data_IF_164839748657
#
_entry.id   IF_164839748657
#
_cell.length_a   1.000
_cell.length_b   1.000
_cell.length_c   1.000
_cell.angle_alpha   90.00
_cell.angle_beta   90.00
_cell.angle_gamma   90.00
#
_symmetry.space_group_name_H-M   'P 1'
#
loop_
_entity.id
_entity.type
_entity.pdbx_description
1 polymer ?
#
# COMPACT_ATOMS: atom_id res chain seq x y z
N UNK A 1 6.45 18.47 1.43
CA UNK A 1 4.95 18.50 1.72
C UNK A 1 3.90 19.07 0.33
N UNK A 2 4.13 20.35 0.30
CA UNK A 2 3.83 20.69 -0.28
C UNK A 2 2.63 20.34 -1.56
N UNK A 3 3.86 19.83 -2.16
CA UNK A 3 3.11 18.88 -4.20
C UNK A 3 1.95 17.52 -2.74
N UNK A 4 2.43 17.03 -1.97
CA UNK A 4 2.10 16.14 -1.38
C UNK A 4 0.46 16.20 -0.45
N UNK A 5 0.28 17.93 0.00
CA UNK A 5 -1.06 18.26 0.43
C UNK A 5 -2.02 19.08 -0.33
N UNK A 6 -1.33 19.14 -1.67
CA UNK A 6 -2.28 19.49 -2.76
C UNK A 6 -2.77 18.01 -3.76
N UNK A 7 -2.53 17.01 -3.28
CA UNK A 7 -2.75 15.58 -3.83
C UNK A 7 -3.77 15.18 -2.71
N UNK A 8 -4.55 15.57 -2.02
CA UNK A 8 -5.64 15.35 -1.11
C UNK A 8 -6.77 16.18 -1.75
N UNK A 9 -6.87 17.35 -2.47
CA UNK A 9 -7.82 17.93 -3.08
C UNK A 9 -7.96 16.50 -4.90
N UNK A 10 -8.73 16.14 -4.98
CA UNK A 10 -8.75 15.21 -6.31
C UNK A 10 -8.72 15.95 -7.37
N UNK A 11 -7.53 17.05 -7.72
CA UNK A 11 -8.01 18.04 -9.21
C UNK A 11 -6.59 17.55 -9.29
N UNK A 12 -5.43 16.80 -9.10
CA UNK A 12 -3.91 17.40 -9.61
C UNK A 12 -3.80 16.07 -11.05
N UNK A 13 -4.84 14.50 -10.92
CA UNK A 13 -4.35 13.89 -11.48
C UNK A 13 -4.03 14.53 -13.01
N UNK A 14 -5.25 15.46 -13.37
CA UNK A 14 -4.89 15.81 -14.94
C UNK A 14 -3.71 17.05 -14.97
N UNK A 15 -2.89 17.36 -14.45
CA UNK A 15 -2.36 18.60 -14.54
C UNK A 15 -0.62 17.90 -15.17
N UNK A 16 -0.63 18.75 -16.86
CA UNK A 16 0.00 18.22 -17.58
C UNK A 16 1.84 18.78 -17.60
N UNK A 17 2.00 19.63 -16.47
CA UNK A 17 2.72 20.58 -16.37
C UNK A 17 3.30 21.47 -15.17
N UNK A 18 4.10 21.02 -14.62
CA UNK A 18 4.38 22.22 -13.33
C UNK A 18 5.70 22.71 -13.65
N UNK A 19 5.66 23.83 -13.55
CA UNK A 19 6.95 24.95 -13.20
C UNK A 19 6.98 25.86 -12.30
N UNK A 20 7.88 26.57 -11.73
CA UNK A 20 8.19 26.93 -10.91
C UNK A 20 8.67 28.12 -11.07
N UNK A 21 8.27 29.70 -10.97
CA UNK A 21 8.68 31.24 -11.20
C UNK A 21 8.81 31.49 -9.90
N UNK A 22 10.03 31.85 -9.32
CA UNK A 22 10.26 32.69 -8.25
C UNK A 22 9.09 31.82 -7.02
N UNK A 23 8.60 32.95 -5.69
CA UNK A 23 7.82 32.32 -5.29
C UNK A 23 6.40 31.55 -6.08
N UNK A 24 6.44 31.71 -7.15
CA UNK A 24 5.18 30.81 -7.66
C UNK A 24 4.88 29.43 -8.30
N UNK A 25 4.42 28.43 -8.07
CA UNK A 25 4.11 27.12 -8.33
C UNK A 25 2.77 27.69 -9.81
N UNK A 26 3.28 27.17 -10.88
CA UNK A 26 1.72 27.30 -11.43
C UNK A 26 1.54 25.84 -12.11
N UNK A 27 0.97 25.13 -12.26
CA UNK A 27 0.15 24.08 -12.39
C UNK A 27 -1.19 24.24 -13.89
N UNK A 28 -0.30 23.54 -14.93
CA UNK A 28 -0.94 23.25 -16.32
C UNK A 28 -1.91 22.24 -16.00
N UNK A 29 -3.12 22.70 -16.63
CA UNK A 29 -4.36 21.67 -16.93
C UNK A 29 -4.74 21.12 -18.14
N UNK A 30 -4.91 19.97 -18.86
CA UNK A 30 -5.37 19.67 -19.76
C UNK A 30 -6.05 20.41 -21.04
N UNK A 31 -6.91 21.83 -20.45
CA UNK A 31 -7.25 22.53 -21.53
C UNK A 31 -8.31 24.05 -20.89
N UNK A 32 -8.44 24.43 -19.84
CA UNK A 32 -8.73 25.44 -19.65
C UNK A 32 -8.61 26.41 -18.31
N UNK A 33 -7.58 25.65 -17.50
CA UNK A 33 -7.47 26.01 -16.22
C UNK A 33 -6.28 26.36 -15.76
N UNK A 34 -5.43 27.89 -15.82
CA UNK A 34 -4.32 28.03 -14.89
C UNK A 34 -4.45 27.92 -13.33
N UNK A 35 -4.07 27.24 -12.41
CA UNK A 35 -3.38 27.27 -10.94
C UNK A 35 -2.48 27.83 -10.77
N UNK A 36 -2.07 29.42 -10.56
CA UNK A 36 -1.07 29.64 -9.62
C UNK A 36 -1.47 29.47 -8.42
N UNK A 37 -0.25 29.03 -7.73
CA UNK A 37 -0.42 28.86 -5.63
C UNK A 37 0.96 29.79 -5.80
N UNK A 38 0.65 30.80 -4.42
CA UNK A 38 1.75 31.81 -3.91
C UNK A 38 2.56 30.96 -2.95
N UNK A 39 3.73 31.22 -2.49
CA UNK A 39 4.31 30.75 -1.74
C UNK A 39 4.04 31.31 0.00
N UNK A 40 4.37 32.29 -0.78
CA UNK A 40 4.32 33.61 0.17
C UNK A 40 2.56 33.90 1.22
N UNK A 41 1.84 33.82 0.18
CA UNK A 41 0.68 34.05 0.41
C UNK A 41 -0.24 33.26 1.14
N UNK A 42 -0.04 31.65 0.26
CA UNK A 42 -0.24 30.89 0.49
C UNK A 42 -1.97 30.54 -0.48
N UNK A 43 -2.37 31.58 -1.13
CA UNK A 43 -3.07 31.87 -2.34
C UNK A 43 -2.87 30.78 -3.04
N UNK A 44 -4.36 30.38 -3.92
CA UNK A 44 -4.35 30.09 -4.91
C UNK A 44 -5.76 30.91 -6.06
N UNK A 45 -4.82 31.44 -6.96
CA UNK A 45 -5.39 32.22 -7.78
C UNK A 45 -5.49 31.00 -8.83
N UNK A 46 -7.06 30.63 -9.19
CA UNK A 46 -7.42 30.18 -10.48
C UNK A 46 -8.17 31.29 -11.65
N UNK A 47 -6.88 31.04 -13.01
CA UNK A 47 -7.48 31.49 -14.08
C UNK A 47 -8.39 30.40 -14.77
N UNK A 48 -9.72 30.52 -14.60
CA UNK A 48 -10.99 30.57 -16.07
C UNK A 48 -10.13 30.96 -17.57
N UNK A 49 -10.78 30.26 -18.61
CA UNK A 49 -10.02 31.40 -19.52
C UNK A 49 -11.27 31.81 -19.95
N UNK A 50 -11.68 32.78 -19.59
CA UNK A 50 -12.77 33.96 -20.44
C UNK A 50 -11.92 34.48 -21.72
N UNK A 51 -12.41 34.56 -22.26
CA UNK A 51 -11.78 35.47 -23.45
C UNK A 51 -11.23 36.47 -23.69
N UNK A 52 -9.69 36.16 -23.43
CA UNK A 52 -8.86 37.77 -23.96
C UNK A 52 -8.20 38.17 -22.50
N UNK A 53 -7.57 37.36 -21.97
CA UNK A 53 -6.42 38.40 -20.98
C UNK A 53 -5.25 38.39 -21.92
N UNK A 54 -4.52 39.10 -22.49
CA UNK A 54 -2.75 39.32 -22.57
C UNK A 54 -2.08 39.24 -21.17
N UNK A 55 -1.86 38.49 -21.19
CA UNK A 55 -0.53 38.49 -19.96
C UNK A 55 0.73 38.17 -20.71
N UNK A 56 1.89 39.48 -20.08
CA UNK A 56 3.07 39.40 -20.95
C UNK A 56 3.86 38.76 -19.80
N UNK A 57 4.90 38.55 -20.59
CA UNK A 57 6.22 37.46 -19.35
C UNK A 57 7.07 38.51 -18.86
N UNK A 58 8.02 38.25 -18.51
CA UNK A 58 8.98 39.44 -17.24
C UNK A 58 9.69 40.05 -18.54
N UNK A 59 9.55 39.74 -19.68
CA UNK A 59 10.46 40.02 -21.01
C UNK A 59 9.30 41.11 -21.86
N UNK A 60 7.96 41.19 -21.39
CA UNK A 60 7.21 41.59 -22.37
C UNK A 60 6.78 41.60 -23.63
N UNK A 61 6.78 40.19 -23.70
CA UNK A 61 6.12 39.39 -25.04
C UNK A 61 4.79 39.04 -24.83
N UNK A 62 3.72 39.02 -25.57
CA UNK A 62 2.27 38.41 -25.07
C UNK A 62 2.79 36.33 -25.02
N UNK A 63 2.02 35.74 -24.36
CA UNK A 63 1.78 34.44 -24.01
C UNK A 63 0.26 34.43 -25.05
N UNK A 64 0.59 33.65 -26.78
CA UNK A 64 0.00 33.08 -27.18
C UNK A 64 -1.05 32.13 -26.97
N UNK A 65 -2.21 32.23 -26.39
CA UNK A 65 -2.73 30.64 -26.22
C UNK A 65 -3.06 30.24 -27.35
N UNK A 66 -2.54 28.53 -27.26
CA UNK A 66 -2.74 27.72 -27.93
C UNK A 66 -4.57 27.38 -28.82
N UNK A 67 -5.08 27.99 -27.79
CA UNK A 67 -6.56 27.61 -27.74
C UNK A 67 -7.37 27.89 -29.08
N UNK A 68 -6.82 28.80 -29.68
CA UNK A 68 -7.61 29.53 -31.02
C UNK A 68 -6.81 28.89 -32.37
N UNK A 69 -6.30 27.54 -32.11
CA UNK A 69 -5.97 27.71 -33.57
C UNK A 69 -7.09 26.61 -33.96
N UNK A 70 -7.38 27.12 -35.62
CA UNK A 70 -8.46 26.38 -35.70
C UNK A 70 -7.43 25.15 -37.02
N UNK A 71 -7.98 24.16 -37.11
CA UNK A 71 -7.82 23.05 -38.12
C UNK A 71 -8.38 23.10 -39.75
N UNK A 72 -8.12 22.79 -40.71
CA UNK A 72 -7.94 23.33 -41.79
C UNK A 72 -8.10 21.79 -42.58
N UNK A 73 -9.89 21.44 -42.63
CA UNK A 73 -9.57 20.57 -43.70
C UNK A 73 -9.58 20.69 -45.34
N UNK A 74 -8.91 20.45 -46.16
CA UNK A 74 -9.00 20.67 -47.54
C UNK A 74 -10.00 19.03 -48.12
N UNK A 75 -11.14 19.33 -48.40
CA UNK A 75 -12.24 18.32 -49.27
C UNK A 75 -11.17 17.61 -50.67
N UNK A 76 -10.81 16.57 -50.97
CA UNK A 76 -9.81 16.13 -51.65
C UNK A 76 -10.54 16.31 -53.32
N UNK A 77 -12.20 16.56 -53.43
CA UNK A 77 -12.79 15.95 -54.68
C UNK A 77 -13.02 17.94 -54.99
N UNK A 78 -13.76 18.11 -54.23
CA UNK A 78 -14.31 20.01 -54.32
C UNK A 78 -13.03 20.95 -54.07
N UNK A 79 -11.96 20.42 -53.13
CA UNK A 79 -10.84 21.49 -52.85
C UNK A 79 -11.36 22.47 -51.78
N UNK A 80 -12.60 22.25 -51.39
CA UNK A 80 -13.56 23.50 -50.34
C UNK A 80 -13.06 23.20 -48.78
N UNK A 81 -12.32 24.08 -48.18
CA UNK A 81 -11.80 24.19 -46.88
C UNK A 81 -13.25 24.50 -46.20
N UNK A 82 -12.29 23.73 -44.98
CA UNK A 82 -13.63 23.70 -43.62
C UNK A 82 -12.72 23.49 -42.49
N UNK A 83 -12.91 24.64 -41.95
CA UNK A 83 -12.24 25.72 -40.73
C UNK A 83 -13.08 24.80 -39.47
N UNK A 84 -12.26 23.53 -38.55
CA UNK A 84 -13.02 23.61 -37.59
C UNK A 84 -11.92 23.15 -36.07
N UNK A 85 -12.83 23.93 -35.58
CA UNK A 85 -12.24 24.24 -33.76
C UNK A 85 -11.37 23.26 -33.54
N UNK A 86 -10.29 23.06 -32.89
CA UNK A 86 -9.88 21.92 -32.10
C UNK A 86 -10.13 20.90 -31.48
N UNK A 87 -11.52 21.05 -31.33
CA UNK A 87 -12.78 19.83 -30.39
C UNK A 87 -13.61 19.29 -31.12
N UNK A 88 -13.40 20.09 -32.47
CA UNK A 88 -14.72 19.54 -33.36
C UNK A 88 -14.09 18.65 -34.17
N UNK A 89 -14.94 17.46 -34.30
CA UNK A 89 -14.66 16.57 -35.30
C UNK A 89 -16.06 16.20 -36.63
N UNK A 90 -15.30 16.18 -37.74
CA UNK A 90 -16.12 16.18 -38.50
C UNK A 90 -17.29 14.95 -38.45
N UNK A 91 -18.50 14.97 -38.67
CA UNK A 91 -19.65 13.69 -38.67
C UNK A 91 -18.99 12.53 -39.30
N UNK A 92 -18.98 11.49 -38.64
CA UNK A 92 -18.43 10.30 -39.27
C UNK A 92 -18.95 9.86 -40.08
N UNK A 93 -18.69 9.93 -41.48
CA UNK A 93 -19.57 9.66 -42.40
C UNK A 93 -19.63 7.50 -43.07
N UNK A 94 -20.67 7.44 -42.17
CA UNK A 94 -21.10 5.50 -42.15
C UNK A 94 -20.71 4.72 -43.75
N UNK A 95 -21.59 5.59 -44.46
CA UNK A 95 -20.96 5.11 -45.64
C UNK A 95 -19.65 4.84 -46.07
N UNK A 96 -18.71 5.66 -45.88
CA UNK A 96 -17.05 5.29 -46.13
C UNK A 96 -16.40 4.50 -45.29
N UNK A 97 -17.26 4.58 -43.71
CA UNK A 97 -16.56 3.63 -42.85
C UNK A 97 -16.99 1.65 -43.40
N UNK A 98 -18.41 1.72 -44.17
CA UNK A 98 -18.95 0.53 -44.28
C UNK A 98 -17.64 0.36 -45.69
N UNK A 99 -17.22 1.10 -46.62
CA UNK A 99 -16.45 1.43 -47.64
C UNK A 99 -15.05 1.13 -47.73
N UNK A 100 -14.04 1.43 -46.16
CA UNK A 100 -12.94 1.20 -45.81
C UNK A 100 -12.60 -0.39 -45.19
N UNK A 101 -13.88 -0.72 -44.54
CA UNK A 101 -14.26 -2.60 -44.26
C UNK A 101 -14.50 -2.95 -45.09
N UNK A 102 -14.85 -2.41 -46.27
CA UNK A 102 -15.72 -3.59 -47.55
C UNK A 102 -13.98 -3.46 -48.40
N UNK A 103 -13.15 -2.83 -47.82
CA UNK A 103 -11.52 -2.79 -49.23
C UNK A 103 -10.76 -4.12 -48.30
N UNK A 104 -11.31 -4.32 -46.70
CA UNK A 104 -10.30 -4.77 -46.22
C UNK A 104 -11.47 -6.33 -46.25
N UNK A 105 -12.24 -6.51 -46.66
CA UNK A 105 -13.38 -8.04 -46.70
C UNK A 105 -13.48 -8.11 -48.18
N UNK A 106 -13.17 -8.00 -48.77
CA UNK A 106 -13.66 -8.45 -50.21
C UNK A 106 -12.68 -9.79 -51.19
N UNK A 107 -12.71 -10.47 -50.36
CA UNK A 107 -11.67 -11.84 -50.70
C UNK A 107 -12.40 -13.06 -49.20
N UNK A 108 -13.43 -13.53 -49.30
CA UNK A 108 -14.33 -13.88 -48.64
C UNK A 108 -13.67 -15.85 -48.14
N UNK A 109 -13.24 -15.75 -46.43
CA UNK A 109 -13.25 -16.98 -46.15
C UNK A 109 -13.91 -17.01 -44.67
N UNK A 110 -14.72 -17.34 -43.76
CA UNK A 110 -15.06 -17.20 -42.94
C UNK A 110 -14.52 -16.51 -41.59
N UNK A 111 -12.93 -17.07 -41.81
CA UNK A 111 -11.84 -17.23 -40.58
C UNK A 111 -10.95 -16.48 -40.76
N UNK A 112 -11.06 -15.19 -40.07
CA UNK A 112 -10.15 -14.24 -39.60
C UNK A 112 -9.25 -13.35 -40.79
N UNK A 113 -8.69 -11.98 -40.44
CA UNK A 113 -7.64 -11.52 -41.17
C UNK A 113 -6.57 -12.45 -41.13
N UNK A 114 -6.37 -13.69 -42.25
CA UNK A 114 -5.18 -14.25 -42.98
C UNK A 114 -3.74 -12.99 -42.83
N UNK A 115 -3.19 -13.39 -41.41
CA UNK A 115 -1.70 -11.98 -42.55
C UNK A 115 -0.85 -12.65 -43.81
N UNK A 116 -1.16 -11.74 -44.97
CA UNK A 116 -0.66 -12.30 -46.25
C UNK A 116 0.84 -12.18 -45.63
N UNK A 117 1.80 -13.27 -46.02
CA UNK A 117 2.63 -13.79 -46.21
C UNK A 117 3.08 -12.92 -47.48
N UNK A 118 4.54 -12.23 -46.94
CA UNK A 118 5.17 -11.31 -48.70
C UNK A 118 6.54 -11.94 -48.28
N UNK A 119 6.78 -11.51 -50.04
CA UNK A 119 8.31 -12.14 -50.53
C UNK A 119 9.00 -10.76 -49.65
N UNK A 120 9.69 -10.98 -48.82
CA UNK A 120 10.72 -9.86 -48.51
C UNK A 120 11.17 -8.63 -49.31
N UNK A 121 12.17 -9.74 -50.41
CA UNK A 121 12.85 -9.29 -51.68
C UNK A 121 11.71 -8.34 -52.81
N UNK A 122 10.60 -8.94 -53.14
CA UNK A 122 9.81 -8.35 -54.31
C UNK A 122 8.19 -7.80 -53.39
N UNK A 123 8.40 -7.95 -52.49
CA UNK A 123 6.89 -8.10 -51.59
C UNK A 123 5.41 -8.92 -52.43
N UNK A 124 5.95 -9.56 -53.14
CA UNK A 124 5.03 -10.57 -53.51
C UNK A 124 4.18 -11.34 -52.78
N UNK A 125 2.72 -11.44 -53.27
CA UNK A 125 2.45 -12.37 -51.79
C UNK A 125 2.97 -14.24 -51.89
N UNK A 126 3.22 -14.72 -51.09
CA UNK A 126 3.57 -15.85 -50.43
C UNK A 126 2.75 -16.98 -50.60
N UNK A 127 2.89 -18.32 -51.02
CA UNK A 127 2.12 -19.29 -50.38
C UNK A 127 2.92 -19.90 -49.39
N UNK A 128 2.55 -20.82 -48.49
CA UNK A 128 3.28 -21.65 -47.75
C UNK A 128 3.65 -22.84 -48.22
N UNK A 129 3.25 -23.56 -49.20
CA UNK A 129 4.27 -24.69 -49.68
C UNK A 129 5.40 -24.19 -50.50
N UNK A 130 5.70 -22.67 -51.41
CA UNK A 130 6.38 -22.35 -51.85
C UNK A 130 7.52 -21.15 -51.06
N UNK A 131 6.99 -21.01 -50.27
CA UNK A 131 8.28 -19.89 -49.36
C UNK A 131 9.55 -20.35 -48.44
N UNK A 132 10.13 -19.84 -49.17
CA UNK A 132 11.79 -20.03 -48.02
C UNK A 132 12.41 -19.25 -47.45
N UNK A 133 13.30 -19.57 -46.00
CA UNK A 133 13.58 -18.69 -45.44
C UNK A 133 15.40 -18.34 -45.86
N UNK A 134 15.97 -17.86 -46.14
CA UNK A 134 17.33 -17.29 -46.07
C UNK A 134 17.71 -16.82 -45.12
N UNK A 135 18.73 -17.73 -44.83
CA UNK A 135 19.44 -17.40 -43.15
C UNK A 135 20.23 -16.64 -43.20
N UNK A 136 21.11 -16.23 -44.28
CA UNK A 136 22.25 -14.78 -44.21
C UNK A 136 21.37 -13.43 -44.49
N UNK A 137 20.37 -13.61 -44.91
CA UNK A 137 19.45 -12.21 -44.80
C UNK A 137 18.73 -12.45 -43.18
N UNK A 138 18.56 -13.42 -42.92
CA UNK A 138 17.83 -12.87 -41.17
C UNK A 138 18.60 -12.47 -40.50
N UNK A 139 20.23 -13.19 -40.25
CA UNK A 139 21.40 -12.27 -39.97
C UNK A 139 21.91 -10.89 -40.54
N UNK A 140 21.93 -11.09 -41.59
CA UNK A 140 22.34 -9.66 -41.90
C UNK A 140 21.18 -8.27 -41.42
N UNK A 141 19.90 -9.03 -41.12
CA UNK A 141 19.28 -7.70 -41.25
C UNK A 141 18.53 -7.90 -39.81
N UNK A 142 18.91 -8.69 -38.80
CA UNK A 142 18.98 -8.80 -37.55
C UNK A 142 17.33 -9.90 -37.44
N UNK A 143 17.01 -10.33 -38.37
CA UNK A 143 15.68 -10.84 -38.60
C UNK A 143 15.55 -12.22 -37.83
N UNK A 144 14.55 -12.70 -37.29
CA UNK A 144 14.50 -14.18 -36.86
C UNK A 144 14.16 -15.16 -37.98
N UNK A 145 13.48 -14.76 -39.42
CA UNK A 145 13.57 -15.34 -40.39
C UNK A 145 13.64 -14.06 -41.55
N UNK A 146 13.75 -13.96 -42.86
CA UNK A 146 13.59 -13.90 -44.16
C UNK A 146 13.07 -14.28 -45.11
N UNK A 147 11.51 -14.53 -44.90
CA UNK A 147 10.60 -15.17 -46.09
C UNK A 147 10.81 -14.50 -47.84
N UNK A 148 11.19 -15.49 -48.48
CA UNK A 148 11.28 -15.12 -49.76
C UNK A 148 10.43 -16.25 -50.61
N UNK A 149 10.48 -15.89 -51.87
CA UNK A 149 9.44 -16.59 -52.86
C UNK A 149 10.51 -17.41 -53.78
N UNK A 150 10.37 -18.63 -54.07
CA UNK A 150 11.46 -19.53 -54.77
C UNK A 150 11.84 -18.71 -56.01
N UNK A 151 11.39 -17.55 -56.89
CA UNK A 151 11.99 -16.69 -58.09
C UNK A 151 13.08 -16.24 -57.48
N UNK A 152 12.81 -15.30 -56.49
CA UNK A 152 13.91 -14.63 -55.34
C UNK A 152 14.53 -15.58 -55.10
N UNK A 153 14.46 -16.23 -54.60
CA UNK A 153 15.71 -17.39 -53.84
C UNK A 153 16.57 -17.83 -55.40
N UNK A 154 16.11 -17.85 -56.63
CA UNK A 154 16.98 -18.56 -57.64
C UNK A 154 17.69 -17.39 -58.38
N UNK A 155 17.02 -15.54 -58.39
CA UNK A 155 17.26 -14.24 -59.00
C UNK A 155 18.65 -13.74 -58.15
N UNK A 156 18.01 -13.63 -56.70
CA UNK A 156 19.10 -12.82 -55.76
C UNK A 156 19.41 -13.39 -54.73
N UNK A 157 19.48 -14.89 -54.55
CA UNK A 157 19.87 -15.53 -53.50
C UNK A 157 20.53 -16.68 -53.72
N UNK A 158 20.85 -16.89 -55.21
CA UNK A 158 21.64 -17.89 -55.89
C UNK A 158 23.04 -18.14 -55.28
N UNK A 159 23.77 -17.41 -54.99
CA UNK A 159 25.27 -16.70 -54.85
C UNK A 159 25.45 -17.65 -52.82
N UNK A 160 23.97 -17.57 -52.56
CA UNK A 160 23.92 -18.29 -51.31
C UNK A 160 22.38 -19.34 -50.56
N UNK A 161 22.34 -20.20 -52.20
CA UNK A 161 21.73 -21.11 -52.43
C UNK A 161 21.41 -22.31 -51.08
N UNK A 162 22.66 -22.59 -50.86
CA UNK A 162 23.26 -23.61 -49.60
C UNK A 162 21.98 -23.40 -48.38
N UNK A 163 22.21 -21.77 -48.37
CA UNK A 163 21.50 -21.01 -46.77
C UNK A 163 20.15 -21.00 -46.91
N UNK A 164 19.54 -20.84 -48.55
CA UNK A 164 17.83 -21.07 -48.22
C UNK A 164 17.43 -22.38 -48.21
N UNK A 165 16.62 -22.07 -47.48
CA UNK A 165 15.95 -23.24 -46.71
C UNK A 165 14.45 -23.25 -47.23
N UNK A 166 13.86 -24.52 -47.20
CA UNK A 166 12.28 -24.02 -47.16
C UNK A 166 11.71 -24.15 -46.27
N UNK A 167 10.49 -23.86 -46.03
CA UNK A 167 10.40 -23.01 -44.73
C UNK A 167 9.03 -23.98 -44.15
N UNK A 168 8.58 -24.57 -42.73
CA UNK A 168 7.96 -25.48 -42.19
C UNK A 168 7.05 -24.76 -41.04
N UNK A 169 5.85 -24.64 -41.62
CA UNK A 169 4.81 -23.88 -40.82
C UNK A 169 4.48 -24.69 -39.93
N UNK A 170 4.11 -24.10 -38.73
CA UNK A 170 3.59 -24.84 -37.37
C UNK A 170 1.92 -24.99 -37.85
N UNK A 171 1.94 -26.33 -37.77
CA UNK A 171 0.46 -27.20 -37.79
C UNK A 171 -0.40 -26.41 -36.42
N UNK A 172 -1.62 -26.96 -36.42
CA UNK A 172 -2.15 -26.54 -34.92
C UNK A 172 -1.96 -27.50 -34.21
N UNK A 173 -1.53 -28.81 -34.20
CA UNK A 173 -1.05 -29.77 -33.37
C UNK A 173 0.09 -29.42 -32.49
N UNK A 174 1.18 -29.05 -33.46
CA UNK A 174 2.28 -27.99 -33.12
C UNK A 174 2.37 -27.03 -32.00
N UNK A 175 1.44 -26.25 -32.58
CA UNK A 175 1.06 -24.74 -31.74
C UNK A 175 0.50 -25.48 -30.58
N UNK A 176 -0.54 -26.25 -30.07
CA UNK A 176 -1.00 -26.92 -29.49
C UNK A 176 -0.07 -27.50 -28.47
N UNK A 177 0.81 -28.06 -28.72
CA UNK A 177 1.67 -29.02 -28.04
C UNK A 177 3.31 -28.12 -27.63
N UNK A 178 2.94 -26.95 -28.08
CA UNK A 178 4.50 -26.22 -27.27
C UNK A 178 3.84 -24.86 -26.69
N UNK A 179 2.24 -24.51 -26.85
CA UNK A 179 1.71 -23.46 -25.78
C UNK A 179 1.07 -24.40 -24.90
N UNK A 180 0.97 -25.47 -25.08
CA UNK A 180 -0.27 -26.08 -24.41
C UNK A 180 -0.29 -26.14 -22.32
N UNK A 181 1.00 -25.69 -21.71
CA UNK A 181 1.59 -25.82 -20.77
C UNK A 181 1.44 -24.72 -20.04
N UNK A 182 0.88 -23.73 -20.14
CA UNK A 182 1.22 -21.82 -20.44
C UNK A 182 0.34 -21.42 -20.64
N UNK A 183 -1.07 -21.95 -20.67
CA UNK A 183 -2.34 -21.15 -21.02
C UNK A 183 -2.94 -21.36 -18.84
N UNK A 184 -3.40 -19.97 -18.95
CA UNK A 184 -3.49 -19.09 -17.58
C UNK A 184 -4.83 -18.48 -17.32
N UNK A 185 -5.37 -18.60 -16.72
CA UNK A 185 -7.27 -18.29 -16.20
C UNK A 185 -6.51 -16.45 -15.93
N UNK A 186 -6.53 -15.46 -17.38
CA UNK A 186 -6.77 -14.00 -17.01
C UNK A 186 -7.51 -13.73 -15.63
N UNK A 187 -8.48 -14.32 -15.05
CA UNK A 187 -8.94 -13.68 -13.73
C UNK A 187 -8.28 -13.96 -12.78
N UNK A 188 -7.46 -15.10 -12.66
CA UNK A 188 -6.66 -15.53 -11.62
C UNK A 188 -5.75 -14.31 -10.74
N UNK A 189 -5.33 -12.96 -11.34
CA UNK A 189 -4.49 -12.34 -10.66
C UNK A 189 -5.62 -11.70 -10.18
N UNK A 190 -6.73 -11.30 -10.56
CA UNK A 190 -7.98 -10.04 -9.71
C UNK A 190 -8.98 -11.44 -8.55
N UNK A 191 -8.84 -12.47 -8.66
CA UNK A 191 -8.90 -13.54 -7.52
C UNK A 191 -8.05 -13.45 -6.56
N UNK A 192 -6.56 -13.38 -6.80
CA UNK A 192 -5.79 -13.58 -5.61
C UNK A 192 -5.88 -11.79 -4.94
N UNK A 193 -5.75 -11.25 -6.00
CA UNK A 193 -6.33 -9.68 -5.27
C UNK A 193 -7.04 -10.05 -4.55
N UNK A 194 -8.66 -10.01 -4.64
CA UNK A 194 -9.76 -9.70 -3.89
C UNK A 194 -9.10 -10.49 -2.57
N UNK A 195 -8.59 -12.14 -2.55
CA UNK A 195 -8.32 -13.14 -1.24
C UNK A 195 -7.45 -12.33 -0.73
N UNK A 196 -6.28 -11.53 -1.07
CA UNK A 196 -5.05 -11.23 -0.19
C UNK A 196 -6.35 -9.48 0.73
N UNK A 197 -6.79 -9.23 -0.29
CA UNK A 197 -7.90 -7.77 0.59
C UNK A 197 -8.29 -8.59 1.52
N UNK A 198 -9.30 -9.41 1.33
CA UNK A 198 -9.55 -10.02 2.59
C UNK A 198 -8.65 -10.53 3.61
N UNK A 199 -7.68 -11.20 3.74
CA UNK A 199 -6.89 -11.70 4.59
C UNK A 199 -6.48 -10.50 5.41
N UNK A 200 -6.23 -9.26 4.52
CA UNK A 200 -5.25 -7.69 5.03
C UNK A 200 -6.80 -7.23 5.72
N UNK A 201 -7.69 -7.60 5.68
CA UNK A 201 -9.00 -7.10 6.37
C UNK A 201 -9.09 -7.83 7.92
N UNK A 202 -8.84 -8.86 7.84
CA UNK A 202 -8.85 -9.67 8.98
C UNK A 202 -7.49 -9.20 10.09
N UNK A 203 -7.14 -9.09 9.42
CA UNK A 203 -5.34 -8.75 10.22
C UNK A 203 -5.67 -7.70 10.73
N UNK A 204 -6.19 -6.24 10.35
CA UNK A 204 -6.65 -4.98 10.32
C UNK A 204 -7.71 -4.95 11.40
N UNK A 205 -8.72 -6.10 11.68
CA UNK A 205 -9.30 -6.14 12.76
C UNK A 205 -8.64 -6.62 13.97
N UNK A 206 -7.60 -7.59 13.78
CA UNK A 206 -7.44 -8.02 14.62
C UNK A 206 -6.43 -7.32 15.50
N UNK A 207 -5.73 -6.03 14.80
CA UNK A 207 -5.02 -4.98 15.16
C UNK A 207 -5.63 -4.13 16.13
N UNK A 208 -7.00 -4.11 15.46
CA UNK A 208 -7.96 -2.98 16.29
C UNK A 208 -8.27 -4.03 17.84
N UNK A 209 -8.61 -4.73 17.86
CA UNK A 209 -9.07 -5.42 19.27
C UNK A 209 -7.89 -5.43 19.67
N UNK A 210 -6.52 -5.70 19.73
CA UNK A 210 -4.93 -5.84 20.25
C UNK A 210 -5.10 -5.06 20.73
N UNK A 211 -5.15 -3.33 19.92
CA UNK A 211 -4.71 -2.18 20.53
C UNK A 211 -5.91 -1.87 21.40
N UNK A 212 -7.37 -1.94 21.11
CA UNK A 212 -8.02 -1.65 22.10
C UNK A 212 -8.18 -2.50 23.71
N UNK A 213 -7.41 -3.52 23.38
CA UNK A 213 -7.12 -4.47 24.77
C UNK A 213 -5.55 -3.65 25.40
N UNK A 214 -5.35 -3.60 24.64
CA UNK A 214 -3.75 -2.46 25.10
C UNK A 214 -4.10 -1.11 25.59
N UNK A 215 -5.19 -0.65 25.05
CA UNK A 215 -5.35 0.79 25.46
C UNK A 215 -6.18 0.82 26.89
N UNK A 216 -7.12 -0.37 27.07
CA UNK A 216 -7.56 -0.30 28.55
C UNK A 216 -6.72 -1.25 29.34
N UNK A 217 -5.34 -1.85 29.61
CA UNK A 217 -4.65 -2.27 30.30
C UNK A 217 -3.13 -1.22 30.71
N UNK A 218 -3.42 0.14 29.91
CA UNK A 218 -2.68 1.48 29.93
C UNK A 218 -3.65 2.27 30.49
N UNK A 219 -4.72 2.41 30.71
CA UNK A 219 -5.87 3.13 31.03
C UNK A 219 -5.67 2.04 32.53
N UNK A 220 -6.04 1.49 32.68
CA UNK A 220 -5.94 0.27 34.13
C UNK A 220 -4.82 0.54 34.78
N UNK A 221 -3.38 0.45 34.74
CA UNK A 221 -2.58 0.71 35.28
C UNK A 221 -2.41 2.19 35.60
N UNK A 222 -2.37 3.38 34.52
CA UNK A 222 -2.58 4.92 34.96
C UNK A 222 -3.52 5.33 35.92
N UNK A 223 -4.96 5.18 36.34
CA UNK A 223 -5.75 5.02 36.98
C UNK A 223 -5.80 4.19 38.52
N UNK A 224 -4.81 3.31 38.24
CA UNK A 224 -3.92 2.81 39.75
C UNK A 224 -3.29 3.41 40.01
N UNK A 225 -2.00 3.94 39.62
CA UNK A 225 -0.95 4.63 39.77
C UNK A 225 -1.28 6.00 40.28
N UNK A 226 -2.39 6.73 39.65
CA UNK A 226 -3.07 7.89 39.84
C UNK A 226 -3.52 7.75 41.25
N UNK A 227 -4.33 6.90 41.80
CA UNK A 227 -4.89 6.68 43.18
C UNK A 227 -4.08 6.65 44.07
N UNK A 228 -2.53 5.53 43.93
CA UNK A 228 -1.87 5.29 45.03
C UNK A 228 -0.77 7.11 45.11
N UNK A 229 -1.05 8.04 43.49
CA UNK A 229 -0.25 9.28 44.10
C UNK A 229 -0.99 10.01 44.56
N UNK A 230 -2.83 10.10 44.57
CA UNK A 230 -3.19 10.76 45.05
C UNK A 230 -2.86 11.14 46.81
N UNK A 231 -2.99 12.19 47.20
CA UNK A 231 -3.06 12.83 48.87
C UNK A 231 -3.54 12.24 49.70
N UNK A 232 -4.31 10.82 49.31
CA UNK A 232 -4.92 10.10 50.18
C UNK A 232 -3.94 9.48 51.24
N UNK A 233 -4.10 10.08 52.53
CA UNK A 233 -2.78 8.52 53.01
C UNK A 233 -3.67 7.36 52.99
N UNK A 234 -2.55 6.44 52.47
CA UNK A 234 -2.45 4.92 52.00
C UNK A 234 -1.32 4.43 52.95
N UNK A 235 -1.57 2.58 53.75
CA UNK A 235 -0.68 2.47 54.63
C UNK A 235 0.60 1.93 53.47
N UNK A 236 1.85 1.59 54.27
CA UNK A 236 2.57 0.43 53.08
C UNK A 236 2.29 -0.51 52.75
N UNK A 237 1.95 -1.38 53.37
CA UNK A 237 0.63 -2.14 53.13
C UNK A 237 0.16 -2.61 51.88
N UNK A 238 -0.75 -1.64 52.20
CA UNK A 238 -1.54 -1.66 50.53
C UNK A 238 -0.96 -0.97 49.81
N UNK A 239 0.37 -0.33 49.93
CA UNK A 239 1.06 0.53 48.45
C UNK A 239 2.14 -1.04 47.80
N UNK A 240 2.36 -1.72 48.37
CA UNK A 240 2.82 -2.91 48.41
C UNK A 240 2.45 -3.66 47.81
N UNK A 241 1.23 -4.11 48.09
CA UNK A 241 0.22 -4.80 47.34
C UNK A 241 -0.19 -4.94 46.24
N UNK A 242 -0.26 -3.17 46.20
CA UNK A 242 -0.87 -2.78 44.79
C UNK A 242 0.16 -2.96 44.03
N UNK A 243 1.54 -1.75 44.52
CA UNK A 243 2.66 -2.52 43.33
C UNK A 243 2.93 -3.52 42.72
N UNK A 244 2.75 -4.92 43.28
CA UNK A 244 2.80 -5.65 43.12
C UNK A 244 1.76 -6.26 42.03
N UNK A 245 0.43 -6.08 42.15
CA UNK A 245 -0.43 -6.14 41.06
C UNK A 245 -0.04 -5.20 39.98
N UNK A 246 0.64 -4.11 40.11
CA UNK A 246 0.88 -3.11 39.23
C UNK A 246 1.74 -3.51 38.21
N UNK A 247 2.80 -4.41 38.70
CA UNK A 247 4.45 -4.91 37.91
C UNK A 247 3.34 -6.29 37.21
N UNK A 248 2.47 -6.63 37.85
CA UNK A 248 1.90 -8.07 37.18
C UNK A 248 1.25 -7.63 35.74
N UNK A 249 0.18 -6.14 35.68
CA UNK A 249 0.02 -5.14 35.10
C UNK A 249 1.09 -4.83 34.08
N UNK A 250 2.13 -4.17 34.35
CA UNK A 250 3.01 -4.08 33.56
C UNK A 250 3.44 -5.31 32.88
N UNK A 251 3.82 -6.05 33.47
CA UNK A 251 4.48 -7.24 32.40
C UNK A 251 3.70 -7.92 31.45
N UNK A 252 2.20 -7.59 31.37
CA UNK A 252 1.27 -8.25 30.70
C UNK A 252 1.19 -7.12 29.71
N UNK A 253 1.62 -5.85 29.54
CA UNK A 253 1.40 -4.75 28.56
C UNK A 253 2.70 -4.47 28.26
N UNK A 254 4.12 -5.24 28.68
CA UNK A 254 5.45 -5.76 27.94
C UNK A 254 5.21 -6.83 27.17
N UNK A 255 4.70 -7.81 27.49
CA UNK A 255 4.11 -9.08 26.51
C UNK A 255 3.65 -8.51 25.17
N UNK A 256 2.97 -7.75 25.53
CA UNK A 256 2.08 -7.40 24.25
C UNK A 256 2.74 -6.39 23.45
N UNK A 257 3.56 -5.59 24.14
CA UNK A 257 4.50 -4.88 23.00
C UNK A 257 5.84 -5.06 22.63
N UNK A 258 5.95 -6.32 23.05
CA UNK A 258 6.92 -7.43 22.16
C UNK A 258 6.29 -8.22 21.41
N UNK A 259 5.31 -8.25 21.46
CA UNK A 259 4.13 -9.04 20.49
C UNK A 259 4.15 -8.27 19.36
N UNK A 260 4.04 -6.81 19.27
CA UNK A 260 3.85 -5.75 18.10
C UNK A 260 5.23 -5.23 17.61
N UNK A 261 5.78 -5.72 18.55
CA UNK A 261 7.54 -5.49 17.77
C UNK A 261 7.51 -6.77 16.94
N UNK A 262 7.39 -7.35 16.87
CA UNK A 262 7.32 -9.08 16.25
C UNK A 262 7.01 -8.62 14.95
N UNK A 263 5.61 -8.51 14.90
CA UNK A 263 4.38 -7.66 14.19
C UNK A 263 5.22 -6.93 13.19
N UNK A 264 5.48 -5.68 13.41
CA UNK A 264 6.28 -4.84 13.23
C UNK A 264 7.34 -4.93 11.90
N UNK A 265 8.29 -5.64 12.58
CA UNK A 265 8.88 -6.27 11.89
C UNK A 265 9.21 -6.87 10.70
N UNK A 266 7.68 -7.72 11.05
CA UNK A 266 7.12 -9.11 9.89
C UNK A 266 6.08 -8.44 8.70
N UNK A 267 5.38 -7.23 9.10
CA UNK A 267 4.96 -6.63 7.85
C UNK A 267 6.18 -5.55 7.59
N UNK A 268 7.21 -5.32 8.11
CA UNK A 268 8.22 -4.32 7.51
C UNK A 268 8.60 -5.11 5.96
N UNK A 269 8.83 -6.51 6.13
CA UNK A 269 9.53 -7.35 5.61
C UNK A 269 8.66 -7.75 4.42
N UNK A 270 7.56 -7.51 4.72
CA UNK A 270 6.75 -7.50 3.34
C UNK A 270 6.45 -6.23 2.62
N UNK A 271 6.54 -5.01 3.25
CA UNK A 271 6.78 -3.75 2.30
C UNK A 271 7.62 -3.09 1.88
N UNK A 272 9.27 -3.97 2.62
CA UNK A 272 10.63 -3.64 2.00
C UNK A 272 10.76 -3.26 0.35
N UNK A 273 10.78 -2.55 -0.05
CA UNK A 273 11.11 -2.91 -1.57
C UNK A 273 12.12 -3.42 -2.04
N UNK A 274 12.52 -4.05 -3.04
CA UNK A 274 13.65 -4.78 -3.40
C UNK A 274 14.54 -3.86 -3.06
N UNK A 275 15.74 -4.74 -3.22
CA UNK A 275 16.94 -3.48 -3.05
C UNK A 275 17.63 -2.63 -3.72
N UNK A 276 16.67 -2.48 -4.84
CA UNK A 276 16.92 -1.55 -6.19
C UNK A 276 16.67 -0.38 -5.67
N UNK A 277 15.03 -0.06 -5.18
CA UNK A 277 13.91 1.02 -4.57
C UNK A 277 15.11 1.86 -3.36
N UNK A 278 15.82 1.12 -2.40
CA UNK A 278 16.17 1.13 -0.97
C UNK A 278 17.18 2.43 -1.18
N UNK A 279 17.70 2.84 -2.38
CA UNK A 279 18.84 4.16 -2.50
C UNK A 279 17.91 4.80 -2.65
N UNK A 280 16.77 5.63 -3.05
CA UNK A 280 15.62 6.61 -2.99
C UNK A 280 15.59 7.21 -2.03
N UNK A 281 15.25 6.28 -0.88
CA UNK A 281 14.68 7.03 0.41
C UNK A 281 15.25 7.16 1.79
N UNK A 282 16.67 7.03 1.77
CA UNK A 282 17.56 6.98 2.79
C UNK A 282 17.65 8.42 3.15
N UNK A 283 17.35 9.42 2.28
CA UNK A 283 17.81 10.67 2.71
C UNK A 283 17.09 11.52 2.99
N UNK A 284 15.93 11.13 3.43
CA UNK A 284 14.59 11.97 3.87
C UNK A 284 14.42 12.17 5.27
N UNK A 285 14.71 11.33 6.39
CA UNK A 285 13.81 11.12 8.24
C UNK A 285 14.99 11.02 8.51
N UNK A 286 15.68 11.95 9.63
CA UNK A 286 17.05 12.56 10.30
C UNK A 286 16.17 13.36 11.52
N UNK A 287 15.34 14.64 11.23
CA UNK A 287 14.42 15.23 11.93
C UNK A 287 13.49 15.26 12.50
N UNK A 288 13.09 14.94 14.10
CA UNK A 288 12.02 15.20 14.91
C UNK A 288 12.31 14.40 16.29
N UNK A 289 12.59 15.21 17.09
CA UNK A 289 12.70 15.02 18.40
C UNK A 289 12.46 16.62 19.27
N UNK A 290 11.42 16.73 19.99
CA UNK A 290 11.24 17.21 21.34
C UNK A 290 10.34 18.16 21.49
N UNK A 291 9.25 17.87 22.63
CA UNK A 291 8.64 19.18 23.51
C UNK A 291 7.44 18.27 23.96
N UNK A 292 6.93 18.39 25.23
CA UNK A 292 7.44 18.62 26.62
C UNK A 292 6.54 18.50 27.56
N UNK A 293 6.94 18.23 28.82
CA UNK A 293 5.95 17.63 30.12
C UNK A 293 5.19 19.26 30.43
N UNK A 294 4.14 18.73 30.72
CA UNK A 294 3.14 19.78 31.58
C UNK A 294 2.76 18.82 32.80
N UNK A 295 3.25 19.88 33.75
CA UNK A 295 2.65 19.04 35.08
C UNK A 295 1.51 19.65 35.36
N UNK A 296 0.19 19.33 35.97
CA UNK A 296 -0.99 19.93 36.55
C UNK A 296 -0.68 19.64 37.70
N UNK A 297 -1.89 20.65 38.56
CA UNK A 297 -1.93 21.40 39.88
C UNK A 297 -2.83 20.48 40.67
N UNK A 298 -3.00 19.42 42.04
CA UNK A 298 -4.05 19.19 42.62
C UNK A 298 -4.53 19.74 43.34
N UNK A 299 -6.26 20.80 43.24
CA UNK A 299 -6.39 20.90 44.26
C UNK A 299 -7.66 19.70 44.70
N UNK A 300 -7.27 18.87 45.88
CA UNK A 300 -7.99 17.71 46.32
C UNK A 300 -8.24 18.12 47.78
N UNK A 301 -9.87 17.93 47.92
CA UNK A 301 -9.96 17.39 49.51
C UNK A 301 -9.66 16.96 50.18
N UNK A 302 -9.02 17.02 51.39
CA UNK A 302 -8.95 16.19 52.19
C UNK A 302 -9.78 14.89 52.53
N UNK A 303 -9.81 13.83 52.20
CA UNK A 303 -10.25 12.52 52.58
C UNK A 303 -9.80 12.21 53.72
N UNK A 304 -10.51 12.27 55.12
CA UNK A 304 -10.36 11.54 56.40
C UNK A 304 -10.69 10.07 56.51
N UNK A 305 -9.29 9.00 56.72
CA UNK A 305 -9.45 7.50 57.31
C UNK A 305 -10.45 7.77 58.23
N UNK A 306 -11.13 6.64 58.28
CA UNK A 306 -12.43 6.40 58.98
C UNK A 306 -11.84 5.05 59.85
N UNK A 307 -12.22 4.82 60.93
CA UNK A 307 -12.15 3.70 62.10
C UNK A 307 -12.93 2.70 61.08
N UNK A 308 -13.28 1.11 60.82
CA UNK A 308 -13.95 0.28 60.59
C UNK A 308 -15.09 0.13 61.47
N UNK A 309 -14.64 0.14 62.98
CA UNK A 309 -15.77 -0.39 63.87
C UNK A 309 -16.36 0.71 64.06
N UNK A 310 -16.33 2.06 64.16
CA UNK A 310 -17.22 3.02 64.84
C UNK A 310 -17.39 4.51 64.18
N UNK A 311 -16.65 4.10 62.54
CA UNK A 311 -16.85 5.19 61.48
C UNK A 311 -15.97 6.36 61.45
N UNK A 312 -15.45 6.64 63.07
CA UNK A 312 -14.82 8.04 63.54
C UNK A 312 -13.43 7.97 62.93
N UNK A 313 -13.21 9.26 62.53
CA UNK A 313 -11.98 10.13 61.14
C UNK A 313 -10.86 9.23 62.28
N UNK A 314 -9.34 8.57 61.41
CA UNK A 314 -8.57 8.03 62.42
C UNK A 314 -6.96 9.19 62.42
N UNK A 315 -7.03 9.19 62.81
CA UNK A 315 -5.53 9.83 63.33
C UNK A 315 -4.31 8.79 62.14
N UNK A 316 -3.27 9.52 61.93
CA UNK A 316 -1.81 8.43 61.44
C UNK A 316 -1.47 8.28 62.40
N UNK A 317 -1.28 8.68 64.00
CA UNK A 317 -0.77 8.15 65.60
C UNK A 317 -1.41 7.16 66.04
N UNK A 318 -1.96 7.03 66.08
CA UNK A 318 -3.53 6.39 66.46
C UNK A 318 -4.21 5.47 65.94
N UNK A 319 -4.05 4.68 64.91
CA UNK A 319 -4.55 3.78 63.55
C UNK A 319 -3.71 2.33 64.00
N UNK A 320 -4.46 1.79 64.10
CA UNK A 320 -3.87 0.10 63.85
C UNK A 320 -4.72 -0.62 62.89
N UNK A 321 -3.93 -1.41 62.54
CA UNK A 321 -4.74 -2.67 61.43
C UNK A 321 -4.54 -4.22 62.70
N UNK A 322 -5.87 -4.64 61.80
CA UNK A 322 -6.15 -5.79 62.37
C UNK A 322 -6.10 -7.33 61.75
N UNK A 323 -5.19 -7.57 61.54
CA UNK A 323 -4.91 -8.72 60.65
C UNK A 323 -5.33 -10.12 60.60
N UNK A 324 -6.10 -9.90 62.07
CA UNK A 324 -7.12 -11.42 61.81
C UNK A 324 -8.78 -10.75 61.48
N UNK A 325 -8.96 -9.62 61.61
CA UNK A 325 -10.08 -9.43 60.92
C UNK A 325 -9.71 -8.76 59.51
N UNK A 326 -8.51 -8.55 58.96
CA UNK A 326 -8.34 -8.39 57.62
C UNK A 326 -8.50 -9.46 56.90
N UNK A 327 -8.23 -10.73 57.62
CA UNK A 327 -8.12 -12.34 57.16
C UNK A 327 -9.52 -12.76 57.04
N UNK A 328 -10.42 -12.30 58.21
CA UNK A 328 -11.47 -13.14 58.45
C UNK A 328 -12.94 -12.03 57.02
N UNK A 329 -12.74 -10.83 57.24
CA UNK A 329 -13.08 -10.17 56.03
C UNK A 329 -12.68 -9.92 54.32
N UNK A 330 -11.82 -10.75 54.09
CA UNK A 330 -10.35 -10.71 52.68
C UNK A 330 -10.61 -9.49 52.51
N UNK A 331 -9.97 -8.55 53.76
CA UNK A 331 -9.67 -6.89 53.43
C UNK A 331 -7.65 -7.14 53.16
N UNK A 332 -7.49 -6.14 52.77
CA UNK A 332 -5.73 -5.90 52.80
C UNK A 332 -5.68 -5.35 53.92
N UNK A 333 -6.76 -4.53 54.75
CA UNK A 333 -6.46 -4.52 55.97
C UNK A 333 -7.93 -4.08 56.32
N UNK A 334 -7.87 -3.50 57.79
CA UNK A 334 -8.85 -3.29 58.67
C UNK A 334 -8.37 -2.41 59.33
N UNK A 335 -8.50 -1.15 59.33
CA UNK A 335 -7.67 -0.31 59.98
C UNK A 335 -8.83 0.24 61.14
N UNK A 336 -8.38 0.24 62.64
CA UNK A 336 -9.00 1.06 64.03
C UNK A 336 -8.85 1.79 64.50
N UNK A 337 -9.42 2.75 65.01
CA UNK A 337 -8.89 3.33 66.06
C UNK A 337 -8.41 2.88 67.69
N UNK A 338 -7.54 3.32 68.42
CA UNK A 338 -6.98 2.77 69.56
C UNK A 338 -8.05 2.44 70.84
N UNK A 339 -8.88 3.08 70.39
CA UNK A 339 -9.70 2.62 71.35
C UNK A 339 -10.65 1.46 71.14
N UNK A 340 -11.15 1.75 69.91
CA UNK A 340 -11.76 0.24 69.11
C UNK A 340 -10.89 -1.21 69.54
N UNK A 341 -9.38 -1.06 68.97
CA UNK A 341 -8.84 -1.90 69.61
C UNK A 341 -8.78 -2.48 70.17
N UNK A 342 -8.55 -1.72 71.64
CA UNK A 342 -9.11 -2.48 72.91
C UNK A 342 -10.14 -2.51 73.21
N UNK A 343 -11.25 -2.15 73.00
CA UNK A 343 -12.84 -2.46 73.36
C UNK A 343 -13.00 -3.76 72.74
N UNK A 344 -13.18 -3.73 71.20
CA UNK A 344 -13.92 -4.64 69.97
C UNK A 344 -12.57 -5.92 69.54
N UNK A 345 -11.19 -5.24 70.24
CA UNK A 345 -10.60 -6.40 69.10
C UNK A 345 -9.56 -7.03 70.39
N UNK A 346 -10.17 -6.77 71.83
CA UNK A 346 -9.50 -7.53 72.53
C UNK A 346 -8.64 -8.99 72.68
N UNK A 347 -9.98 -9.75 71.92
CA UNK A 347 -9.80 -11.37 72.04
C UNK A 347 -8.67 -11.70 70.97
N UNK A 348 -8.41 -10.69 69.79
CA UNK A 348 -7.27 -10.65 69.08
C UNK A 348 -6.06 -9.69 69.07
N UNK A 349 -5.91 -8.93 70.31
CA UNK A 349 -5.42 -7.67 70.68
C UNK A 349 -3.96 -7.91 69.87
N UNK A 350 -3.45 -9.49 70.25
CA UNK A 350 -1.54 -10.14 70.18
C UNK A 350 -2.21 -9.62 68.69
N UNK A 351 -3.18 -9.57 67.12
CA UNK A 351 -2.84 -9.32 65.70
C UNK A 351 -3.23 -7.50 65.80
N UNK A 352 -3.12 -6.88 66.30
CA UNK A 352 -3.32 -5.52 66.09
C UNK A 352 -2.47 -4.67 65.97
N UNK A 353 -2.03 -4.47 65.09
CA UNK A 353 -0.36 -3.74 65.33
C UNK A 353 -0.70 -2.26 64.80
N UNK A 354 0.30 -1.44 65.07
CA UNK A 354 0.45 -0.19 64.44
C UNK A 354 0.75 -0.07 63.04
N UNK A 355 -0.16 1.08 62.40
CA UNK A 355 -0.16 1.26 60.96
C UNK A 355 1.14 2.53 60.55
N UNK A 356 2.08 1.94 59.52
CA UNK A 356 2.80 2.73 58.87
C UNK A 356 2.62 3.18 57.33
N UNK A 357 1.94 4.74 57.58
CA UNK A 357 1.75 5.08 56.24
C UNK A 357 2.56 5.62 55.14
N UNK A 358 2.22 5.28 54.13
CA UNK A 358 3.46 5.40 52.79
C UNK A 358 2.88 7.20 52.90
N UNK A 359 4.57 7.30 52.84
CA UNK A 359 4.91 8.45 52.50
C UNK A 359 5.26 9.21 51.39
N UNK A 360 5.22 10.35 50.75
CA UNK A 360 5.24 10.43 49.26
C UNK A 360 6.65 10.18 49.06
N UNK A 361 7.60 9.56 49.48
CA UNK A 361 9.21 9.56 48.81
C UNK A 361 8.80 7.87 49.07
N UNK A 362 8.26 7.21 49.74
CA UNK A 362 8.07 5.87 49.70
C UNK A 362 7.37 5.75 48.40
N UNK A 363 6.16 6.22 48.21
CA UNK A 363 5.15 5.79 47.13
C UNK A 363 5.98 6.10 45.60
N UNK A 364 6.68 6.97 45.82
CA UNK A 364 7.35 7.90 44.56
C UNK A 364 9.00 6.13 44.11
N UNK A 365 9.24 5.75 45.81
CA UNK A 365 10.13 4.82 44.92
C UNK A 365 9.56 3.44 44.68
N UNK A 366 8.49 2.99 45.30
CA UNK A 366 8.24 1.77 45.00
C UNK A 366 6.87 1.90 43.57
N UNK A 367 6.53 2.82 42.96
CA UNK A 367 5.55 2.98 41.64
C UNK A 367 6.22 3.44 40.83
N UNK A 368 7.36 4.57 41.18
CA UNK A 368 8.13 5.36 40.25
C UNK A 368 8.55 4.59 38.74
N UNK A 369 9.13 3.29 38.83
CA UNK A 369 9.39 2.51 37.65
C UNK A 369 8.17 2.06 36.97
N UNK A 370 7.13 1.99 37.37
CA UNK A 370 5.91 1.76 36.32
C UNK A 370 5.37 2.42 35.40
N UNK A 371 5.50 3.92 35.77
CA UNK A 371 5.28 4.93 34.80
C UNK A 371 5.32 4.94 33.51
N UNK A 372 3.78 4.81 32.82
CA UNK A 372 3.42 5.01 31.67
C UNK A 372 3.44 6.26 30.84
N UNK A 373 3.19 6.58 29.47
CA UNK A 373 2.90 7.62 28.90
C UNK A 373 1.74 6.88 28.13
N UNK A 374 0.44 7.29 28.63
CA UNK A 374 -0.91 6.93 28.12
C UNK A 374 -1.17 6.95 26.57
N UNK A 375 -0.82 7.90 25.96
CA UNK A 375 -0.87 8.17 24.28
C UNK A 375 0.31 7.10 23.69
N UNK A 376 1.11 6.08 24.36
CA UNK A 376 1.95 5.03 23.97
C UNK A 376 1.21 4.36 22.85
N UNK A 377 -0.27 3.71 23.54
CA UNK A 377 -0.63 2.68 22.48
C UNK A 377 -1.40 3.33 21.79
N UNK A 378 -2.04 4.87 21.64
CA UNK A 378 -2.37 5.83 20.26
C UNK A 378 -1.22 5.98 19.02
N UNK A 379 0.08 5.74 20.02
CA UNK A 379 1.33 6.57 19.02
C UNK A 379 1.19 4.88 18.29
N UNK A 380 1.85 3.88 19.00
CA UNK A 380 2.14 2.57 18.29
C UNK A 380 0.75 2.18 17.05
N UNK A 381 -0.72 2.45 17.70
CA UNK A 381 -1.61 2.47 16.99
C UNK A 381 -1.71 3.18 15.13
N UNK A 382 -0.92 4.07 15.70
CA UNK A 382 -1.24 4.76 14.28
C UNK A 382 0.52 4.76 13.73
N UNK A 383 1.44 4.46 13.51
CA UNK A 383 2.52 3.91 13.31
C UNK A 383 2.37 2.33 12.83
N UNK A 384 1.84 1.45 13.54
CA UNK A 384 1.34 0.22 12.90
C UNK A 384 0.48 0.66 11.65
N UNK A 385 -0.98 1.47 11.87
CA UNK A 385 -1.64 1.46 10.56
C UNK A 385 -1.05 1.92 9.34
N UNK A 386 -0.27 2.78 9.80
CA UNK A 386 1.05 4.01 8.64
C UNK A 386 1.70 2.31 8.20
N UNK A 387 2.36 1.16 8.17
CA UNK A 387 2.92 0.40 7.99
C UNK A 387 2.09 -0.77 7.33
N UNK A 388 0.92 -0.69 7.61
CA UNK A 388 -0.35 -1.59 6.93
C UNK A 388 -0.90 -0.36 5.61
N UNK A 389 -0.83 0.74 5.75
CA UNK A 389 -0.83 1.26 4.13
C UNK A 389 0.14 1.06 3.19
N UNK A 390 1.44 1.01 4.15
CA UNK A 390 2.50 0.46 2.84
C UNK A 390 2.62 -0.49 2.42
N UNK A 391 2.02 -1.79 3.15
CA UNK A 391 1.86 -3.18 2.92
C UNK A 391 1.16 -3.24 1.69
N UNK A 392 -0.39 -2.46 2.26
CA UNK A 392 -1.50 -2.38 0.84
C UNK A 392 -1.29 -1.97 -0.33
N UNK A 393 -0.27 -0.63 -0.43
CA UNK A 393 0.76 -0.10 -1.71
C UNK A 393 1.13 -1.02 -2.23
N UNK A 394 2.21 -2.05 -1.43
CA UNK A 394 2.79 -2.76 -2.35
C UNK A 394 2.18 -4.07 -2.82
N UNK A 395 1.43 -4.33 -2.33
CA UNK A 395 -0.32 -5.20 -3.17
C UNK A 395 -0.40 -4.59 -3.81
N UNK A 396 -0.82 -3.34 -4.32
CA UNK A 396 -1.28 -2.92 -5.44
C UNK A 396 -0.50 -2.72 -6.35
N UNK A 397 0.73 -2.39 -5.89
CA UNK A 397 2.03 -2.20 -7.32
C UNK A 397 2.16 -3.75 -7.97
N UNK A 398 2.18 -4.63 -6.75
CA UNK A 398 2.11 -6.19 -7.03
C UNK A 398 1.72 -6.78 -8.26
N UNK A 399 -0.06 -6.58 -7.60
CA UNK A 399 -0.92 -7.33 -8.38
C UNK A 399 -1.11 -6.24 -9.93
N UNK A 400 -0.91 -5.24 -9.52
CA UNK A 400 -0.84 -3.89 -11.21
C UNK A 400 0.36 -4.72 -12.14
N UNK A 401 1.38 -5.15 -11.49
CA UNK A 401 2.68 -5.69 -12.22
C UNK A 401 1.99 -7.13 -12.54
N UNK A 402 1.35 -8.19 -12.06
CA UNK A 402 0.96 -9.24 -12.07
C UNK A 402 0.10 -9.50 -13.13
N UNK A 403 -0.92 -8.69 -13.27
CA UNK A 403 -2.08 -8.52 -14.21
C UNK A 403 -1.41 -8.33 -15.52
N UNK A 404 -0.34 -7.50 -15.97
CA UNK A 404 0.24 -6.98 -16.77
C UNK A 404 1.03 -8.37 -17.63
N UNK A 405 1.65 -8.76 -16.66
CA UNK A 405 2.06 -10.08 -17.27
C UNK A 405 1.56 -11.25 -17.98
N UNK A 406 -0.02 -11.19 -16.72
CA UNK A 406 -0.57 -12.35 -17.37
C UNK A 406 -1.46 -11.87 -18.70
N UNK A 407 -1.52 -10.71 -18.69
CA UNK A 407 -2.09 -9.89 -20.18
C UNK A 407 -1.60 -10.21 -21.50
N UNK A 408 -0.07 -9.58 -21.08
CA UNK A 408 0.96 -10.07 -22.03
C UNK A 408 1.06 -11.26 -22.51
N UNK A 409 1.24 -12.28 -21.39
CA UNK A 409 1.31 -13.70 -21.56
C UNK A 409 0.03 -14.62 -22.60
N UNK A 410 -1.31 -13.71 -22.26
CA UNK A 410 -2.34 -14.37 -22.70
C UNK A 410 -2.37 -13.73 -24.16
N UNK A 411 -1.84 -12.21 -24.30
CA UNK A 411 -2.34 -11.92 -25.55
C UNK A 411 -0.97 -12.87 -26.56
N UNK A 412 0.06 -12.92 -26.30
CA UNK A 412 0.96 -13.60 -26.73
C UNK A 412 0.43 -15.00 -27.55
N UNK A 413 -0.18 -15.85 -26.72
CA UNK A 413 -0.92 -17.00 -26.68
C UNK A 413 -2.51 -17.21 -27.58
N UNK A 414 -2.71 -15.81 -27.51
CA UNK A 414 -4.00 -15.76 -28.65
C UNK A 414 -3.56 -15.29 -29.73
N UNK A 415 -2.35 -14.39 -30.12
CA UNK A 415 -1.32 -14.39 -30.92
C UNK A 415 -1.08 -16.04 -31.78
N UNK A 416 -0.28 -17.00 -30.82
CA UNK A 416 0.49 -18.21 -31.23
C UNK A 416 -0.98 -18.72 -31.71
N UNK A 417 -1.54 -19.02 -30.76
CA UNK A 417 -2.76 -20.06 -31.09
C UNK A 417 -3.74 -19.57 -32.23
N UNK A 418 -3.79 -18.52 -33.05
CA UNK A 418 -4.85 -18.01 -33.76
C UNK A 418 -4.65 -18.70 -35.32
N UNK A 419 -5.10 -18.63 -36.58
CA UNK A 419 -5.28 -19.15 -37.66
C UNK A 419 -4.05 -18.67 -38.46
N UNK A 420 -3.12 -17.60 -37.72
CA UNK A 420 -2.15 -16.88 -38.74
C UNK A 420 -1.29 -18.11 -39.11
N UNK A 421 -0.56 -17.78 -40.45
CA UNK A 421 0.67 -18.64 -40.75
C UNK A 421 1.92 -18.36 -40.24
N UNK A 422 2.14 -18.99 -38.82
CA UNK A 422 3.76 -18.82 -38.31
C UNK A 422 4.31 -19.91 -38.42
N UNK A 423 5.40 -19.79 -38.91
CA UNK A 423 6.47 -20.81 -39.25
C UNK A 423 7.22 -21.40 -37.96
N UNK A 424 7.80 -22.93 -37.75
CA UNK A 424 8.15 -23.83 -36.47
C UNK A 424 9.45 -23.10 -35.89
N UNK A 425 10.36 -22.00 -36.67
CA UNK A 425 11.03 -21.47 -36.51
C UNK A 425 10.75 -20.18 -35.34
N UNK A 426 9.75 -19.62 -35.83
CA UNK A 426 9.01 -18.46 -35.15
C UNK A 426 8.73 -18.91 -33.50
N UNK A 427 7.63 -19.86 -34.06
CA UNK A 427 6.92 -20.58 -32.78
C UNK A 427 7.98 -21.36 -32.10
N UNK A 428 8.78 -21.65 -31.88
CA UNK A 428 10.20 -22.13 -31.39
C UNK A 428 10.02 -20.79 -30.33
N UNK A 429 10.85 -19.86 -31.22
CA UNK A 429 11.53 -18.49 -30.55
C UNK A 429 10.30 -17.90 -29.57
N UNK A 430 9.31 -18.10 -29.97
CA UNK A 430 8.01 -16.96 -29.01
C UNK A 430 7.58 -18.15 -27.92
N UNK A 431 7.77 -19.17 -27.91
CA UNK A 431 7.27 -20.71 -26.94
C UNK A 431 8.65 -20.25 -25.70
N UNK A 432 9.63 -20.36 -25.99
CA UNK A 432 11.17 -19.91 -25.14
C UNK A 432 10.44 -18.55 -24.66
N UNK A 433 10.11 -17.38 -25.11
CA UNK A 433 9.69 -16.34 -24.72
C UNK A 433 8.84 -16.21 -23.48
N UNK A 434 7.70 -17.06 -24.03
CA UNK A 434 6.65 -17.12 -23.14
C UNK A 434 6.47 -17.87 -21.54
N UNK A 435 7.72 -19.17 -22.09
CA UNK A 435 8.39 -19.74 -21.00
C UNK A 435 8.99 -18.63 -19.83
N UNK A 436 9.88 -17.56 -20.02
CA UNK A 436 10.59 -16.88 -19.69
C UNK A 436 9.56 -16.08 -18.99
N UNK A 437 8.63 -15.60 -19.73
CA UNK A 437 7.54 -14.42 -18.87
C UNK A 437 6.34 -15.15 -17.65
N UNK A 438 6.04 -17.32 -18.22
CA UNK A 438 5.57 -18.05 -17.47
C UNK A 438 5.97 -18.00 -16.29
N UNK A 439 7.64 -18.31 -16.05
CA UNK A 439 8.48 -18.28 -15.09
C UNK A 439 8.65 -17.13 -14.40
N UNK A 440 8.59 -15.54 -14.76
CA UNK A 440 8.35 -14.51 -13.85
C UNK A 440 6.92 -14.14 -13.52
N UNK A 441 5.64 -14.97 -13.66
CA UNK A 441 4.48 -15.26 -12.97
C UNK A 441 4.90 -16.16 -11.65
N UNK A 442 5.38 -17.51 -11.90
CA UNK A 442 4.92 -18.14 -11.06
C UNK A 442 6.36 -18.08 -9.99
N UNK A 443 7.38 -16.99 -10.10
CA UNK A 443 8.10 -16.44 -8.78
C UNK A 443 7.39 -15.70 -8.05
N UNK A 444 6.29 -14.52 -8.82
CA UNK A 444 5.52 -13.94 -8.25
C UNK A 444 4.70 -14.62 -7.59
N UNK A 445 3.92 -15.34 -8.05
CA UNK A 445 2.91 -15.96 -7.04
C UNK A 445 3.68 -17.00 -5.85
N UNK A 446 5.17 -17.22 -6.25
CA UNK A 446 5.23 -18.21 -5.18
C UNK A 446 5.70 -17.10 -4.32
N UNK A 447 6.03 -16.31 -4.39
CA UNK A 447 6.06 -14.60 -3.13
C UNK A 447 4.87 -14.40 -2.75
N UNK A 448 3.57 -14.06 -3.29
CA UNK A 448 2.34 -14.02 -3.14
C UNK A 448 1.82 -15.25 -1.87
N UNK A 449 2.21 -16.62 -2.26
CA UNK A 449 2.01 -17.67 -1.28
C UNK A 449 3.17 -17.35 -0.12
N UNK A 450 3.87 -16.85 0.13
CA UNK A 450 4.89 -16.80 0.99
C UNK A 450 4.14 -15.57 2.12
N UNK A 451 3.62 -14.69 1.06
CA UNK A 451 3.16 -13.64 1.81
C UNK A 451 1.97 -13.63 2.82
N UNK A 452 0.92 -14.59 1.77
CA UNK A 452 -0.52 -15.04 2.45
C UNK A 452 -0.41 -15.88 3.63
N UNK A 453 0.91 -17.03 3.84
CA UNK A 453 0.88 -17.70 5.06
C UNK A 453 1.51 -16.71 5.95
N UNK A 454 2.67 -15.87 6.00
CA UNK A 454 3.00 -14.86 7.30
C UNK A 454 2.19 -14.01 7.40
N UNK A 455 0.94 -12.95 6.59
CA UNK A 455 -0.21 -12.41 7.22
C UNK A 455 -1.50 -13.51 8.03
N UNK A 456 -1.43 -14.20 7.71
CA UNK A 456 -2.07 -15.82 8.47
C UNK A 456 -1.42 -16.03 9.81
N UNK A 457 -0.57 -15.70 9.80
CA UNK A 457 0.25 -16.44 11.08
C UNK A 457 0.55 -15.12 11.94
N UNK A 458 0.44 -14.03 11.29
CA UNK A 458 -0.13 -12.44 12.38
C UNK A 458 -1.55 -12.50 13.18
N UNK A 459 -2.29 -12.92 12.08
CA UNK A 459 -3.68 -13.04 12.77
C UNK A 459 -4.07 -13.97 13.58
N UNK A 460 -3.21 -15.59 13.39
CA UNK A 460 -2.82 -16.48 14.61
C UNK A 460 -2.70 -16.38 15.71
N UNK A 461 -1.67 -15.49 15.88
CA UNK A 461 -0.96 -15.21 17.45
C UNK A 461 -1.16 -14.35 18.09
N UNK A 462 -2.72 -14.14 17.60
CA UNK A 462 -3.83 -13.36 18.49
C UNK A 462 -4.53 -14.82 19.36
N UNK A 463 -4.78 -16.06 18.69
CA UNK A 463 -6.00 -16.59 19.29
C UNK A 463 -5.41 -17.55 20.18
N UNK A 464 -4.09 -17.66 21.03
CA UNK A 464 -3.14 -18.53 21.96
C UNK A 464 -3.10 -17.64 23.21
N UNK A 465 -3.70 -16.48 23.29
CA UNK A 465 -3.97 -15.89 24.67
C UNK A 465 -5.52 -15.85 25.31
#
# INVERSE_FOLDING_TARGET
MLVSSLVLEGDLKDALLCSVSGDKVILHFTRKHIMIYNRQSHEIERYGCPNGLRSENAKGKPYTCFCNKKKTLTCPMCRSEAQLNIAEYLPVNWALKNLLTLHDSQGGSPNGPRLSLHCSSCNEPLSEKKTFDCEFCAERDQKTEVLICGACGLLYHNDRASRVKLVTFADAAYKKGKIGGISRDPEEPKREKSAMASTLMEVNKEFDIFFGGLEKDYERVNNRLEKLRGDCPITQKVVDKESEELMKDDGVIKKKLEKLSIWKITLQNISQPSHYERRLYTSLTRDLKNLRTRRGSPNGSRHSIKCSSCNEPLSEKTTFDCEFCAERDQKTEVLICEMCGIDYHAEHIKTVKHVTFADAAYKKEKIGGISRDPEEPKRQKSAMASTLMDVNKEFDVFFGGLEKDYERVNSRLKKLGGDGSITQKMMYKESEELMKDDGVIKKKLKKLSTWKVTLRNISQLNSDD
#
